data_IF_125053618412
#
_entry.id   IF_125053618412
#
_cell.length_a   1.000
_cell.length_b   1.000
_cell.length_c   1.000
_cell.angle_alpha   90.00
_cell.angle_beta   90.00
_cell.angle_gamma   90.00
#
_symmetry.space_group_name_H-M   'P 1'
#
loop_
_entity.id
_entity.type
_entity.pdbx_description
1 polymer ?
#
# COMPACT_ATOMS: atom_id res chain seq x y z
N UNK A 1 31.85 -7.99 -0.98
CA UNK A 1 31.02 -8.39 -0.01
C UNK A 1 29.59 -8.23 -0.76
N UNK A 2 28.76 -9.09 -0.64
CA UNK A 2 27.49 -8.12 -0.87
C UNK A 2 26.60 -7.45 0.50
N UNK A 3 26.09 -6.77 -0.28
CA UNK A 3 25.01 -6.06 0.87
C UNK A 3 24.01 -6.61 0.73
N UNK A 4 23.92 -6.62 2.26
CA UNK A 4 22.72 -7.28 3.56
C UNK A 4 21.55 -7.39 2.96
N UNK A 5 21.65 -5.34 3.15
CA UNK A 5 19.89 -4.76 2.71
C UNK A 5 20.62 -3.62 2.02
N UNK A 6 19.85 -2.78 1.32
CA UNK A 6 19.97 -1.61 0.62
C UNK A 6 18.91 -0.72 0.95
N UNK A 7 19.21 0.67 1.63
CA UNK A 7 18.58 0.94 2.43
C UNK A 7 17.86 2.40 1.32
N UNK A 8 16.89 3.06 1.02
CA UNK A 8 16.74 4.25 0.52
C UNK A 8 16.60 5.67 1.42
N UNK A 9 16.13 6.58 0.80
CA UNK A 9 15.79 8.34 1.60
C UNK A 9 14.90 8.08 2.27
N UNK A 10 14.99 8.53 3.82
CA UNK A 10 13.57 8.92 4.93
C UNK A 10 14.04 7.03 5.72
N UNK A 11 14.60 6.52 5.44
CA UNK A 11 15.38 5.00 6.05
C UNK A 11 15.78 5.41 7.35
N UNK A 12 15.91 4.46 8.66
CA UNK A 12 16.57 4.36 9.93
C UNK A 12 17.67 3.25 9.65
N UNK A 13 18.83 3.98 10.52
CA UNK A 13 20.33 3.04 10.76
C UNK A 13 20.69 3.16 12.24
N UNK A 14 20.73 2.10 12.85
CA UNK A 14 21.67 1.87 13.57
C UNK A 14 20.16 1.87 15.16
N UNK A 15 19.03 2.12 15.03
CA UNK A 15 17.82 2.17 15.68
C UNK A 15 17.72 0.50 16.70
N UNK A 16 18.19 -0.42 15.92
CA UNK A 16 18.46 -1.69 16.96
C UNK A 16 19.02 -1.75 17.94
N UNK A 17 20.49 -1.50 17.33
CA UNK A 17 22.00 -1.06 18.90
C UNK A 17 21.10 -0.12 20.20
N UNK A 18 20.67 0.95 19.38
CA UNK A 18 20.09 1.94 20.56
C UNK A 18 19.20 1.15 21.39
N UNK A 19 18.00 0.64 20.86
CA UNK A 19 17.09 0.00 21.87
C UNK A 19 17.63 -1.22 22.13
N UNK A 20 18.63 -2.27 21.97
CA UNK A 20 18.97 -3.33 22.61
C UNK A 20 20.26 -3.56 23.40
N UNK A 21 21.17 -2.23 23.62
CA UNK A 21 22.00 -2.24 23.72
C UNK A 21 23.62 -2.93 23.56
N UNK A 22 23.14 -3.50 22.16
CA UNK A 22 24.07 -4.38 21.52
C UNK A 22 24.87 -4.01 20.27
N UNK A 23 26.48 -4.27 19.90
CA UNK A 23 26.82 -3.63 19.21
C UNK A 23 26.03 -3.89 17.66
N UNK A 24 26.25 -3.25 16.68
CA UNK A 24 25.71 -2.71 15.19
C UNK A 24 25.95 -4.09 14.75
N UNK A 25 24.85 -4.94 14.21
CA UNK A 25 24.68 -6.14 13.83
C UNK A 25 25.85 -6.47 12.18
N UNK A 26 25.69 -5.03 11.43
CA UNK A 26 26.52 -4.87 10.24
C UNK A 26 26.93 -3.66 9.99
N UNK A 27 28.26 -3.45 8.69
CA UNK A 27 28.93 -2.55 8.44
C UNK A 27 27.93 -1.40 7.54
N UNK A 28 27.85 -0.25 7.74
CA UNK A 28 27.14 0.93 7.24
C UNK A 28 27.52 1.45 5.76
N UNK A 29 27.89 1.31 4.49
CA UNK A 29 28.23 1.76 3.45
C UNK A 29 27.24 2.72 2.69
N UNK A 30 28.04 3.84 2.14
CA UNK A 30 27.29 4.69 1.46
C UNK A 30 27.39 4.55 0.05
N UNK A 31 26.43 3.47 -0.49
CA UNK A 31 26.67 3.58 -2.39
C UNK A 31 26.69 4.84 -2.85
N UNK A 32 25.90 6.20 -2.75
CA UNK A 32 26.03 7.13 -3.47
C UNK A 32 26.03 8.33 -2.01
N UNK A 33 26.21 9.61 -2.78
CA UNK A 33 26.59 10.70 -1.74
C UNK A 33 25.03 10.65 -1.42
N UNK A 34 24.98 10.78 0.33
CA UNK A 34 23.76 11.11 1.18
C UNK A 34 23.84 12.20 1.97
N UNK A 35 22.59 12.70 2.75
CA UNK A 35 22.70 13.42 4.19
C UNK A 35 22.01 12.73 5.14
N UNK A 36 22.72 13.01 6.08
CA UNK A 36 21.84 11.93 7.23
C UNK A 36 22.08 12.49 8.19
N UNK A 37 20.70 12.47 9.00
CA UNK A 37 20.22 13.21 10.02
C UNK A 37 20.25 12.31 11.51
N UNK A 38 21.77 12.75 11.91
CA UNK A 38 22.45 11.55 13.26
C UNK A 38 21.29 12.78 14.65
N UNK A 39 21.25 11.54 15.31
CA UNK A 39 20.28 11.67 16.70
C UNK A 39 21.41 11.03 17.41
N UNK A 40 21.09 11.73 18.38
CA UNK A 40 22.25 10.36 19.62
C UNK A 40 20.95 9.75 21.02
N UNK A 41 21.23 9.12 21.35
CA UNK A 41 20.29 7.80 22.33
C UNK A 41 19.98 8.85 22.89
N UNK A 42 20.17 9.11 23.84
CA UNK A 42 19.16 10.42 25.13
C UNK A 42 18.13 11.20 24.11
N UNK A 43 18.32 11.54 22.84
CA UNK A 43 17.61 12.73 22.40
C UNK A 43 16.82 11.53 21.31
N UNK A 44 16.88 10.62 20.88
CA UNK A 44 15.87 9.73 21.09
C UNK A 44 14.81 9.25 21.81
N UNK A 45 15.22 8.77 23.20
CA UNK A 45 14.43 8.39 23.96
C UNK A 45 13.48 9.41 24.65
N UNK A 46 14.69 10.77 24.46
CA UNK A 46 13.39 12.01 24.49
C UNK A 46 12.52 12.26 23.97
N UNK A 47 12.65 12.12 22.72
CA UNK A 47 11.52 12.20 21.46
C UNK A 47 10.70 10.80 21.94
N UNK A 48 10.93 9.64 22.18
CA UNK A 48 9.71 9.21 22.07
C UNK A 48 9.01 8.82 23.37
N UNK A 49 9.67 9.29 24.72
CA UNK A 49 8.98 10.01 25.87
C UNK A 49 7.86 11.06 25.40
N UNK A 50 8.20 11.96 24.90
CA UNK A 50 7.53 13.31 24.60
C UNK A 50 6.84 13.33 23.81
N UNK A 51 6.79 11.93 22.69
CA UNK A 51 5.56 12.05 21.02
C UNK A 51 5.57 10.41 21.26
N UNK A 52 3.73 10.39 21.63
CA UNK A 52 3.49 9.55 21.06
C UNK A 52 3.38 8.87 20.01
N UNK A 53 3.17 9.77 18.66
CA UNK A 53 3.60 9.72 17.33
C UNK A 53 4.92 8.82 17.07
N UNK A 54 5.99 9.47 17.65
CA UNK A 54 7.43 9.34 17.57
C UNK A 54 7.35 7.73 17.59
N UNK A 55 6.85 7.00 19.24
CA UNK A 55 6.88 5.92 19.25
C UNK A 55 6.15 5.22 18.57
N UNK A 56 4.92 5.23 18.18
CA UNK A 56 4.37 4.00 17.10
C UNK A 56 4.95 4.34 15.83
N UNK A 57 5.75 4.98 15.22
CA UNK A 57 6.46 5.22 14.06
C UNK A 57 7.94 4.50 14.12
N UNK A 58 8.39 4.99 15.68
CA UNK A 58 9.40 3.66 15.53
C UNK A 58 9.35 2.43 16.14
N UNK A 59 8.24 1.74 16.60
CA UNK A 59 7.73 0.40 16.74
C UNK A 59 7.08 0.25 15.01
N UNK A 60 6.30 0.97 14.36
CA UNK A 60 6.02 0.70 12.64
C UNK A 60 7.61 0.22 11.91
N UNK A 61 8.32 0.51 12.08
CA UNK A 61 9.67 0.50 11.74
C UNK A 61 10.40 -0.61 12.21
N UNK A 62 10.24 -1.09 13.38
CA UNK A 62 10.53 -2.41 14.05
C UNK A 62 9.59 -3.33 13.32
N UNK A 63 8.31 -3.56 13.50
CA UNK A 63 7.41 -4.79 12.87
C UNK A 63 8.17 -4.94 11.64
N UNK A 64 8.50 -3.76 10.81
CA UNK A 64 8.31 -4.04 9.54
C UNK A 64 9.50 -4.36 9.29
N UNK A 65 10.74 -4.18 9.80
CA UNK A 65 11.67 -4.94 10.08
C UNK A 65 11.99 -6.37 10.27
N UNK A 66 11.20 -6.66 11.75
CA UNK A 66 10.75 -7.70 11.71
C UNK A 66 10.43 -8.81 10.85
N UNK A 67 9.22 -8.10 10.08
CA UNK A 67 8.47 -8.90 9.28
C UNK A 67 9.42 -9.22 7.97
N UNK A 68 10.29 -8.28 7.57
CA UNK A 68 11.13 -8.87 6.71
C UNK A 68 12.32 -9.49 6.65
N UNK A 69 12.83 -9.65 8.28
CA UNK A 69 13.91 -10.63 9.07
C UNK A 69 13.03 -12.35 8.58
N UNK A 70 12.32 -12.11 9.63
CA UNK A 70 11.38 -13.86 9.49
C UNK A 70 11.21 -14.26 8.33
N UNK A 71 11.18 -13.27 6.89
CA UNK A 71 11.01 -13.86 6.01
C UNK A 71 12.63 -14.98 5.54
N UNK A 72 13.57 -14.90 6.25
CA UNK A 72 14.99 -14.78 5.82
C UNK A 72 15.21 -15.99 6.20
N UNK A 73 14.44 -16.74 6.93
CA UNK A 73 14.94 -18.12 7.85
C UNK A 73 14.44 -19.08 7.34
N UNK A 74 14.00 -19.53 6.11
CA UNK A 74 13.58 -20.22 5.30
C UNK A 74 13.59 -20.60 3.86
N UNK A 75 15.19 -21.48 3.86
CA UNK A 75 15.71 -22.23 2.77
C UNK A 75 15.88 -21.30 1.63
N UNK A 76 17.51 -21.89 1.70
CA UNK A 76 18.43 -21.50 0.27
C UNK A 76 18.21 -21.41 -0.98
N UNK A 77 16.70 -21.05 -1.80
CA UNK A 77 16.13 -20.25 -2.71
C UNK A 77 16.47 -18.76 -2.53
N UNK A 78 16.62 -18.35 -2.16
CA UNK A 78 16.49 -16.59 -0.95
C UNK A 78 16.78 -15.32 -1.81
N UNK A 79 17.64 -15.73 -2.58
CA UNK A 79 18.81 -14.64 -3.46
C UNK A 79 17.00 -14.33 -4.99
N UNK A 80 16.64 -14.99 -5.22
CA UNK A 80 15.56 -15.35 -6.60
C UNK A 80 14.45 -14.71 -5.38
N UNK A 81 14.47 -14.73 -4.67
CA UNK A 81 12.76 -14.25 -3.75
C UNK A 81 13.07 -12.99 -3.35
N UNK A 82 14.37 -12.63 -2.72
CA UNK A 82 14.64 -11.28 -2.49
C UNK A 82 14.09 -10.25 -3.26
N UNK A 83 15.22 -10.52 -4.77
CA UNK A 83 14.61 -9.40 -5.89
C UNK A 83 13.10 -9.28 -6.56
N UNK A 84 12.16 -10.69 -5.87
CA UNK A 84 11.20 -10.49 -6.54
C UNK A 84 10.09 -9.69 -5.23
N UNK A 85 10.33 -9.95 -3.75
CA UNK A 85 9.71 -9.28 -2.96
C UNK A 85 10.07 -7.77 -2.59
N UNK A 86 11.01 -7.13 -2.93
CA UNK A 86 11.74 -5.84 -3.49
C UNK A 86 10.97 -5.27 -4.63
N UNK A 87 10.67 -5.99 -5.89
CA UNK A 87 9.77 -5.74 -6.79
C UNK A 87 8.65 -5.72 -6.53
N UNK A 88 7.57 -6.65 -5.56
CA UNK A 88 6.49 -6.41 -5.27
C UNK A 88 5.73 -5.47 -4.25
N UNK A 89 6.14 -5.18 -3.73
CA UNK A 89 5.49 -4.57 -2.75
C UNK A 89 5.69 -2.43 -3.07
N UNK A 90 4.92 -1.57 -2.81
CA UNK A 90 4.99 -0.04 -2.81
C UNK A 90 5.47 0.30 -1.32
N UNK A 91 6.62 1.31 -2.09
CA UNK A 91 7.65 1.81 -0.54
C UNK A 91 6.38 2.81 0.21
N UNK A 92 6.05 3.47 -0.93
CA UNK A 92 5.12 4.55 0.09
C UNK A 92 4.08 4.08 0.70
N UNK A 93 3.26 3.22 0.25
CA UNK A 93 1.65 2.83 0.90
C UNK A 93 2.22 1.04 1.78
N UNK A 94 2.66 0.62 1.42
CA UNK A 94 3.21 -0.99 1.90
C UNK A 94 2.42 -1.86 1.32
N UNK A 95 1.51 -1.65 0.57
CA UNK A 95 0.46 -2.03 -0.60
C UNK A 95 1.38 -3.16 -1.58
N UNK A 96 0.47 -3.74 -2.09
CA UNK A 96 1.35 -4.64 -3.17
C UNK A 96 1.24 -3.90 -4.38
N UNK A 97 2.72 -3.74 -4.92
CA UNK A 97 2.79 -3.05 -6.62
C UNK A 97 2.03 -3.78 -7.44
N UNK A 98 2.02 -3.12 -8.93
CA UNK A 98 1.34 -3.59 -9.95
C UNK A 98 2.34 -4.74 -10.53
N UNK A 99 3.36 -4.61 -10.33
CA UNK A 99 3.72 -6.20 -11.05
C UNK A 99 3.36 -7.10 -10.09
N UNK A 100 3.45 -7.42 -8.93
CA UNK A 100 2.86 -8.49 -7.97
C UNK A 100 1.28 -8.81 -8.91
N UNK A 101 0.38 -7.62 -8.72
CA UNK A 101 -1.10 -7.79 -8.98
C UNK A 101 -0.91 -8.50 -10.84
N UNK A 102 -0.33 -8.09 -11.45
CA UNK A 102 -0.32 -8.96 -12.86
C UNK A 102 0.22 -10.08 -12.43
N UNK A 103 0.85 -10.65 -11.91
CA UNK A 103 1.41 -12.43 -11.73
C UNK A 103 0.17 -12.71 -10.72
N UNK A 104 -0.74 -12.06 -9.65
CA UNK A 104 -1.52 -12.79 -8.61
C UNK A 104 -2.83 -12.65 -9.69
N UNK A 105 -3.33 -11.81 -10.46
CA UNK A 105 -4.55 -12.05 -11.66
C UNK A 105 -4.70 -13.00 -12.00
N UNK A 106 -3.30 -13.18 -12.69
CA UNK A 106 -3.56 -14.36 -13.98
C UNK A 106 -3.93 -15.74 -13.26
N UNK A 107 -2.88 -15.94 -12.12
CA UNK A 107 -3.75 -17.12 -11.05
C UNK A 107 -5.07 -16.80 -10.75
N UNK A 108 -5.31 -16.04 -9.83
CA UNK A 108 -6.41 -15.96 -9.51
C UNK A 108 -7.54 -16.05 -10.20
N UNK A 109 -7.81 -15.23 -11.80
CA UNK A 109 -8.45 -15.91 -12.73
C UNK A 109 -8.71 -17.17 -13.20
N UNK A 110 -7.46 -17.99 -13.29
CA UNK A 110 -7.35 -19.14 -13.91
C UNK A 110 -7.70 -20.30 -12.72
N UNK A 111 -7.98 -19.88 -11.40
CA UNK A 111 -8.54 -20.51 -10.50
C UNK A 111 -9.39 -20.71 -10.30
N UNK A 112 -10.28 -19.37 -10.54
CA UNK A 112 -11.73 -19.32 -10.55
C UNK A 112 -12.38 -19.82 -11.56
N UNK A 113 -11.72 -20.05 -13.13
CA UNK A 113 -12.35 -20.16 -13.64
C UNK A 113 -12.77 -21.65 -13.87
N UNK A 114 -11.48 -22.32 -13.48
CA UNK A 114 -11.49 -23.90 -13.72
C UNK A 114 -12.40 -24.41 -12.55
N UNK A 115 -12.69 -23.66 -11.16
CA UNK A 115 -13.61 -23.72 -10.52
C UNK A 115 -15.00 -23.38 -10.46
N UNK A 116 -15.17 -22.54 -11.55
CA UNK A 116 -16.95 -22.19 -11.78
C UNK A 116 -16.93 -21.41 -10.66
N UNK A 117 -15.91 -20.31 -10.43
CA UNK A 117 -16.53 -19.22 -9.39
C UNK A 117 -16.56 -18.42 -9.85
N UNK A 118 -17.44 -17.34 -9.21
CA UNK A 118 -17.23 -15.86 -9.68
C UNK A 118 -15.82 -15.04 -9.53
N UNK A 119 -15.29 -14.04 -9.95
CA UNK A 119 -13.92 -13.22 -9.56
C UNK A 119 -14.68 -11.93 -9.67
N UNK A 120 -14.35 -11.05 -9.10
CA UNK A 120 -14.23 -9.38 -9.06
C UNK A 120 -13.36 -8.79 -9.09
N UNK A 121 -13.08 -7.79 -10.03
CA UNK A 121 -12.36 -6.66 -9.42
C UNK A 121 -12.34 -5.33 -9.52
N UNK A 122 -12.01 -4.73 -8.44
CA UNK A 122 -12.35 -3.53 -8.22
C UNK A 122 -11.37 -2.31 -8.68
N UNK A 123 -11.53 -1.13 -9.36
CA UNK A 123 -10.61 -0.55 -9.43
C UNK A 123 -10.86 0.82 -8.86
N UNK A 124 -9.73 1.40 -8.24
CA UNK A 124 -9.90 2.60 -7.19
C UNK A 124 -9.33 3.52 -7.30
N UNK A 125 -9.55 5.39 -7.56
CA UNK A 125 -9.23 6.27 -7.66
C UNK A 125 -9.03 7.20 -7.05
N UNK A 126 -7.90 8.30 -6.14
CA UNK A 126 -8.56 9.36 -5.58
C UNK A 126 -8.87 10.53 -6.01
N UNK A 127 -10.43 11.05 -5.86
CA UNK A 127 -10.55 11.89 -6.60
C UNK A 127 -10.22 13.25 -6.27
N UNK A 128 -10.11 13.85 -7.47
CA UNK A 128 -8.78 15.13 -7.13
C UNK A 128 -7.48 15.50 -6.88
N UNK A 129 -6.85 13.85 -6.63
CA UNK A 129 -5.39 13.49 -6.13
C UNK A 129 -4.64 14.90 -6.42
N UNK A 130 -4.51 15.17 -7.92
CA UNK A 130 -3.45 16.17 -8.50
C UNK A 130 -4.09 17.49 -7.91
N UNK A 131 -5.00 18.24 -7.98
CA UNK A 131 -5.39 19.60 -7.28
C UNK A 131 -5.21 19.46 -5.68
N UNK A 132 -5.13 18.18 -5.00
CA UNK A 132 -4.84 18.42 -3.88
C UNK A 132 -2.91 18.62 -3.71
N UNK A 133 -2.46 17.81 -4.95
CA UNK A 133 -0.57 18.21 -4.90
C UNK A 133 -0.18 19.11 -5.07
N UNK A 134 -1.43 19.80 -5.73
CA UNK A 134 -0.82 21.25 -6.55
C UNK A 134 -1.19 22.63 -5.34
N UNK A 135 -2.33 21.85 -4.52
CA UNK A 135 -2.59 23.11 -3.65
C UNK A 135 -1.91 22.98 -2.22
N UNK A 136 -1.33 21.51 -1.82
CA UNK A 136 -0.79 21.37 -0.51
C UNK A 136 0.16 20.67 -0.68
N UNK A 137 1.09 20.57 -2.11
CA UNK A 137 2.06 19.83 -1.85
C UNK A 137 1.93 18.88 -1.88
N UNK A 138 3.59 18.03 -2.82
CA UNK A 138 3.52 16.28 -2.80
C UNK A 138 3.55 15.21 -1.45
N UNK A 139 4.37 16.09 -0.83
CA UNK A 139 4.37 15.41 1.15
C UNK A 139 3.00 15.61 1.43
N UNK A 140 1.85 16.47 0.84
CA UNK A 140 0.67 16.01 1.61
C UNK A 140 -0.05 15.02 1.05
N UNK A 141 0.35 14.82 -0.23
CA UNK A 141 -0.24 14.04 -1.39
C UNK A 141 0.25 12.36 -0.90
N UNK A 142 1.09 12.50 -0.77
CA UNK A 142 1.91 11.15 0.12
C UNK A 142 1.49 10.83 1.04
N UNK A 143 0.70 11.77 2.05
CA UNK A 143 -0.03 11.01 3.14
C UNK A 143 -1.58 10.69 3.45
N UNK A 144 -1.72 11.37 2.30
CA UNK A 144 -3.14 10.92 1.51
C UNK A 144 -3.25 9.75 0.97
N UNK A 145 -1.92 9.37 0.48
CA UNK A 145 -1.62 7.70 -0.52
C UNK A 145 -1.81 6.91 0.75
N UNK A 146 -1.16 7.10 1.69
CA UNK A 146 -0.14 6.35 2.62
C UNK A 146 -2.18 5.93 3.39
N UNK A 147 -3.34 7.29 3.81
CA UNK A 147 -4.24 6.93 4.75
C UNK A 147 -4.95 6.23 4.25
N UNK A 148 -5.01 6.50 2.89
CA UNK A 148 -6.25 5.82 1.73
C UNK A 148 -5.88 4.41 1.90
N UNK A 149 -4.36 3.68 1.56
CA UNK A 149 -4.05 2.40 1.18
C UNK A 149 -4.33 1.96 2.64
N UNK A 150 -3.86 2.41 3.96
CA UNK A 150 -4.18 2.41 5.44
C UNK A 150 -5.80 1.82 5.09
N UNK A 151 -6.42 3.06 5.16
CA UNK A 151 -8.05 2.15 5.45
C UNK A 151 -8.95 1.65 4.29
N UNK A 152 -8.15 1.75 3.42
CA UNK A 152 -8.37 0.33 2.65
C UNK A 152 -8.00 -1.37 2.96
N UNK A 153 -7.45 -1.11 3.38
CA UNK A 153 -6.24 -2.47 3.94
C UNK A 153 -7.40 -2.85 5.19
N UNK A 154 -7.74 -2.17 6.25
CA UNK A 154 -8.20 -2.49 7.35
C UNK A 154 -9.56 -2.81 7.43
N UNK A 155 -10.03 -1.99 6.14
CA UNK A 155 -12.01 -2.50 5.51
C UNK A 155 -11.75 -3.91 4.84
N UNK A 156 -10.63 -4.31 4.51
CA UNK A 156 -10.20 -5.85 3.48
C UNK A 156 -10.46 -7.09 4.87
N UNK A 157 -11.08 -7.80 4.32
CA UNK A 157 -10.64 -9.27 4.81
C UNK A 157 -9.13 -9.73 4.45
N UNK A 158 -8.71 -11.10 4.98
CA UNK A 158 -7.35 -11.37 4.68
C UNK A 158 -7.25 -11.96 3.23
N UNK A 159 -8.49 -12.66 2.57
CA UNK A 159 -8.61 -13.09 1.21
C UNK A 159 -8.85 -12.41 0.29
N UNK A 160 -9.35 -10.84 0.40
CA UNK A 160 -9.55 -9.95 -0.42
C UNK A 160 -8.17 -9.26 -0.75
N UNK A 161 -7.52 -9.07 -1.71
CA UNK A 161 -6.36 -8.95 -2.19
C UNK A 161 -5.92 -7.17 -2.87
N UNK A 162 -5.28 -6.72 -2.45
CA UNK A 162 -5.23 -5.01 -2.93
C UNK A 162 -3.76 -4.85 -3.53
N UNK A 163 -3.24 -3.76 -4.10
CA UNK A 163 -2.23 -3.63 -4.89
C UNK A 163 -2.62 -1.81 -5.03
N UNK A 164 -1.77 -1.11 -4.91
CA UNK A 164 -1.41 -0.19 -5.62
C UNK A 164 -0.85 -0.28 -7.01
N UNK A 165 -1.68 0.20 -8.25
CA UNK A 165 -1.61 0.05 -9.61
C UNK A 165 -0.47 1.51 -10.22
N UNK A 166 -1.42 2.40 -10.17
CA UNK A 166 -0.56 3.63 -10.42
C UNK A 166 -0.49 5.04 -9.33
N UNK A 167 -0.22 5.69 -9.69
CA UNK A 167 0.10 6.58 -8.89
C UNK A 167 -1.05 7.01 -8.09
N UNK A 168 -2.17 7.44 -8.49
CA UNK A 168 -3.22 7.18 -7.00
C UNK A 168 -4.38 6.36 -7.15
N UNK A 169 -4.23 5.46 -8.05
CA UNK A 169 -4.84 4.54 -8.60
C UNK A 169 -4.76 3.13 -7.30
N UNK A 170 -5.33 2.02 -7.01
CA UNK A 170 -5.61 0.65 -6.24
C UNK A 170 -6.28 -0.16 -7.28
N UNK A 171 -5.78 -1.17 -6.91
CA UNK A 171 -6.58 -2.68 -7.67
C UNK A 171 -7.05 -3.16 -6.28
N UNK A 172 -8.37 -4.09 -6.39
CA UNK A 172 -8.83 -5.04 -5.43
C UNK A 172 -9.24 -5.95 -6.01
N UNK A 173 -8.75 -6.95 -6.11
CA UNK A 173 -9.30 -8.54 -6.54
C UNK A 173 -9.64 -9.71 -5.58
N UNK A 174 -11.09 -9.72 -5.85
CA UNK A 174 -11.98 -10.47 -5.15
C UNK A 174 -12.04 -11.77 -5.34
N UNK A 175 -11.63 -12.51 -4.80
CA UNK A 175 -11.50 -14.25 -5.32
C UNK A 175 -12.99 -14.67 -4.74
N UNK A 176 -13.46 -15.50 -5.67
CA UNK A 176 -15.36 -16.30 -5.34
C UNK A 176 -15.98 -15.30 -5.05
N UNK A 177 -15.76 -14.17 -5.68
CA UNK A 177 -17.01 -13.11 -5.08
C UNK A 177 -17.52 -12.73 -6.51
N UNK A 178 -18.63 -12.42 -6.72
CA UNK A 178 -19.61 -12.03 -7.88
C UNK A 178 -19.90 -10.55 -8.00
N UNK A 179 -20.25 -10.01 -8.52
CA UNK A 179 -20.74 -8.16 -9.04
C UNK A 179 -21.25 -7.92 -7.16
N UNK A 180 -23.04 -8.85 -7.23
CA UNK A 180 -23.19 -8.01 -6.00
C UNK A 180 -22.99 -7.73 -4.88
N UNK A 181 -21.59 -8.80 -4.14
CA UNK A 181 -21.02 -8.93 -3.33
C UNK A 181 -20.20 -7.45 -3.20
N UNK A 182 -19.06 -7.49 -4.74
CA UNK A 182 -18.22 -6.76 -4.70
C UNK A 182 -18.69 -4.82 -4.96
N UNK A 183 -20.12 -4.94 -5.43
CA UNK A 183 -20.65 -3.65 -5.23
C UNK A 183 -20.48 -3.60 -3.28
N UNK A 184 -21.36 -4.37 -2.81
CA UNK A 184 -21.50 -3.72 -1.46
C UNK A 184 -20.17 -3.79 -0.83
N UNK A 185 -19.23 -4.41 -0.93
CA UNK A 185 -17.58 -4.37 -0.74
C UNK A 185 -17.45 -2.86 -1.10
N UNK A 186 -17.08 -2.46 -2.38
CA UNK A 186 -16.67 -1.46 -3.11
C UNK A 186 -17.56 0.37 -2.19
N UNK A 187 -19.10 -0.21 -2.03
CA UNK A 187 -19.24 0.76 -1.04
C UNK A 187 -19.10 0.98 0.61
N UNK A 188 -18.50 -0.02 1.01
CA UNK A 188 -18.20 -0.19 2.33
C UNK A 188 -17.05 0.62 2.25
N UNK A 189 -16.13 0.58 1.39
CA UNK A 189 -14.39 0.72 1.07
C UNK A 189 -14.63 2.43 0.79
N UNK A 190 -15.46 3.09 -0.41
CA UNK A 190 -16.07 4.57 -0.38
C UNK A 190 -16.39 5.20 0.93
N UNK A 191 -17.22 4.41 1.51
CA UNK A 191 -18.11 4.81 2.93
C UNK A 191 -17.08 5.36 3.80
N UNK A 192 -16.13 3.91 4.15
CA UNK A 192 -14.96 4.43 4.81
C UNK A 192 -13.57 5.07 4.64
N UNK A 193 -13.08 5.26 3.66
CA UNK A 193 -12.61 6.49 3.21
C UNK A 193 -13.20 7.79 3.58
N UNK A 194 -14.79 8.00 2.88
CA UNK A 194 -14.96 9.49 3.16
C UNK A 194 -15.12 9.88 4.73
N UNK A 195 -15.64 8.87 5.65
CA UNK A 195 -16.10 8.66 6.82
C UNK A 195 -14.58 8.88 7.95
N UNK A 196 -13.66 8.31 7.75
CA UNK A 196 -12.25 8.36 8.15
C UNK A 196 -11.93 9.93 8.22
N UNK A 197 -11.10 10.44 9.12
CA UNK A 197 -10.50 11.67 9.67
C UNK A 197 -9.36 11.19 9.17
N UNK A 198 -8.39 11.69 8.22
CA UNK A 198 -7.23 12.24 7.82
C UNK A 198 -6.58 12.39 9.09
N UNK A 199 -5.08 12.04 9.85
CA UNK A 199 -4.65 12.70 11.52
C UNK A 199 -4.12 13.58 10.46
N UNK A 200 -3.73 14.82 10.84
CA UNK A 200 -3.39 16.17 10.59
C UNK A 200 -1.85 16.65 11.42
N UNK A 201 -0.93 16.33 10.78
CA UNK A 201 -0.10 16.77 10.74
C UNK A 201 0.81 18.30 11.77
N UNK A 202 -0.54 19.10 10.96
CA UNK A 202 0.07 20.35 11.66
C UNK A 202 -1.32 21.35 11.83
N UNK A 203 -2.82 20.56 12.23
CA UNK A 203 -3.87 21.20 12.51
C UNK A 203 -4.63 22.19 11.46
N UNK A 204 -4.25 22.12 10.29
CA UNK A 204 -5.04 22.61 9.19
C UNK A 204 -5.86 21.78 8.79
N UNK A 205 -6.79 23.01 8.25
CA UNK A 205 -8.49 21.81 7.79
C UNK A 205 -8.27 21.55 6.10
N UNK A 206 -7.59 19.89 6.06
CA UNK A 206 -7.72 19.46 5.15
C UNK A 206 -8.83 18.56 4.20
N UNK A 207 -9.24 19.20 2.95
CA UNK A 207 -10.50 18.47 2.04
C UNK A 207 -10.34 17.27 2.80
N UNK A 208 -11.17 16.58 3.21
CA UNK A 208 -11.38 15.23 3.19
C UNK A 208 -11.73 14.32 1.40
N UNK A 209 -10.51 13.09 1.31
CA UNK A 209 -10.32 12.66 0.27
C UNK A 209 -11.55 11.54 0.08
N UNK A 210 -12.22 11.97 -1.46
CA UNK A 210 -13.31 10.63 -1.62
C UNK A 210 -12.45 10.09 -2.77
N UNK A 211 -12.95 8.78 -2.94
CA UNK A 211 -12.92 8.17 -3.89
C UNK A 211 -13.99 7.66 -5.08
N UNK A 212 -13.11 7.29 -5.92
CA UNK A 212 -14.46 6.78 -7.33
C UNK A 212 -14.19 5.49 -7.66
N UNK A 213 -15.02 4.66 -7.51
CA UNK A 213 -14.43 2.91 -7.60
C UNK A 213 -15.29 2.68 -8.78
N UNK A 214 -14.48 1.48 -10.10
CA UNK A 214 -15.23 0.77 -10.85
C UNK A 214 -15.15 -0.41 -10.68
N UNK A 215 -16.14 -1.62 -10.91
CA UNK A 215 -16.53 -2.72 -10.36
C UNK A 215 -16.57 -3.79 -12.05
N UNK A 216 -15.77 -4.49 -11.72
CA UNK A 216 -16.53 -5.69 -12.75
C UNK A 216 -16.13 -6.84 -12.40
N UNK A 217 -17.02 -7.87 -12.73
CA UNK A 217 -17.04 -9.25 -12.90
C UNK A 217 -16.43 -9.78 -13.98
N UNK A 218 -15.31 -10.71 -13.44
CA UNK A 218 -15.03 -11.89 -15.19
C UNK A 218 -15.88 -12.75 -15.15
N UNK A 219 -16.15 -12.67 -16.95
CA UNK A 219 -16.83 -13.67 -17.42
C UNK A 219 -15.76 -14.93 -17.49
N UNK A 220 -16.44 -16.12 -17.94
CA UNK A 220 -15.73 -17.49 -18.14
C UNK A 220 -14.58 -17.09 -19.21
N UNK A 221 -13.50 -17.60 -18.92
CA UNK A 221 -12.27 -17.40 -20.39
C UNK A 221 -12.07 -15.96 -20.55
N UNK A 222 -12.42 -15.16 -19.56
CA UNK A 222 -11.73 -13.81 -19.80
C UNK A 222 -10.45 -13.23 -19.48
N UNK A 223 -9.73 -12.59 -19.85
CA UNK A 223 -8.48 -12.40 -19.91
C UNK A 223 -8.17 -11.49 -18.72
N UNK A 224 -7.61 -11.65 -17.40
CA UNK A 224 -7.39 -10.65 -16.68
C UNK A 224 -7.56 -9.27 -17.10
N UNK A 225 -6.33 -8.79 -18.29
CA UNK A 225 -6.13 -7.39 -18.58
C UNK A 225 -7.25 -7.03 -19.09
N UNK A 226 -8.09 -7.48 -20.03
CA UNK A 226 -9.51 -7.40 -20.22
C UNK A 226 -10.54 -6.90 -19.11
N UNK A 227 -10.65 -7.81 -17.60
CA UNK A 227 -11.38 -7.67 -16.29
C UNK A 227 -11.06 -6.63 -15.97
N UNK A 228 -9.35 -5.91 -16.03
CA UNK A 228 -8.91 -4.66 -15.35
C UNK A 228 -9.68 -3.52 -16.31
N UNK A 229 -9.15 -3.23 -17.58
CA UNK A 229 -9.91 -2.28 -18.25
C UNK A 229 -11.36 -2.36 -18.39
N UNK A 230 -12.05 -3.18 -17.93
CA UNK A 230 -14.11 -3.03 -17.99
C UNK A 230 -14.13 -2.25 -16.25
N UNK A 231 -13.47 -2.84 -15.41
CA UNK A 231 -13.52 -2.15 -14.30
C UNK A 231 -12.62 -0.69 -14.01
N UNK A 232 -11.75 -0.36 -14.52
CA UNK A 232 -11.08 0.91 -15.17
C UNK A 232 -11.84 1.83 -16.26
N UNK A 233 -13.12 1.19 -16.95
CA UNK A 233 -14.16 1.80 -17.88
C UNK A 233 -14.78 2.21 -16.88
N UNK A 234 -15.47 1.33 -16.10
CA UNK A 234 -16.67 1.70 -15.05
C UNK A 234 -16.06 2.89 -14.29
N UNK A 235 -14.93 3.08 -13.07
CA UNK A 235 -14.23 3.79 -12.79
C UNK A 235 -14.50 5.41 -13.73
N UNK A 236 -14.08 5.58 -14.44
CA UNK A 236 -13.83 6.32 -15.26
C UNK A 236 -15.35 6.78 -15.36
N UNK A 237 -16.83 6.34 -15.50
CA UNK A 237 -18.22 6.43 -15.17
C UNK A 237 -18.20 7.14 -14.45
N UNK A 238 -17.68 6.60 -12.92
CA UNK A 238 -18.37 7.22 -11.65
C UNK A 238 -17.53 8.30 -11.40
N UNK A 239 -15.97 8.82 -12.27
CA UNK A 239 -15.78 10.11 -12.40
C UNK A 239 -16.55 10.74 -13.20
N UNK A 240 -17.15 10.65 -14.14
CA UNK A 240 -17.78 11.69 -15.15
C UNK A 240 -19.30 11.93 -14.34
N UNK A 241 -19.77 10.95 -13.65
CA UNK A 241 -21.33 11.05 -12.89
C UNK A 241 -20.94 11.75 -11.54
N UNK A 242 -20.09 12.53 -11.51
CA UNK A 242 -19.99 13.30 -10.46
C UNK A 242 -19.20 12.90 -9.09
N UNK A 243 -18.16 11.49 -9.28
CA UNK A 243 -17.16 11.37 -8.35
C UNK A 243 -17.64 10.68 -7.03
N UNK A 244 -17.42 9.96 -5.82
CA UNK A 244 -17.22 9.44 -4.78
C UNK A 244 -18.50 8.80 -4.85
N UNK A 245 -18.33 7.86 -5.49
CA UNK A 245 -19.57 6.92 -6.47
C UNK A 245 -19.12 5.38 -6.72
N UNK A 246 -19.33 4.16 -6.59
CA UNK A 246 -19.15 3.37 -7.29
C UNK A 246 -19.89 3.24 -8.96
N UNK A 247 -19.35 2.36 -9.52
CA UNK A 247 -20.18 2.31 -11.22
C UNK A 247 -19.58 1.01 -11.15
N UNK A 248 -20.51 0.16 -12.66
CA UNK A 248 -20.10 -1.09 -13.01
C UNK A 248 -20.36 -1.35 -14.48
#
# INVERSE_FOLDING_TARGET
KKPVAMLGPGETIGEMSVLDQQPASASVIADTPCRLLVMEEDILWSLVQSSHEAACNLLFILTRRLRNTDSVLVDGCEVAWESRRMGSVDALTGLHNRQWLDQVMARQCMRCDVAKKPLSVVTIDIDHFREFNDRFGHVYGDHILYWVAHTLTELLRPNELIARYDGDEFVVVLPEQGLATAKRIADRLRQGVMNAIPAKPDGQTVPHPTISIGIAEMKMGQAPERLLEEAGAAMRRAKEQGRNRTAE
#
